data_IF_262156750860
#
_entry.id   IF_262156750860
#
_cell.length_a   1.000
_cell.length_b   1.000
_cell.length_c   1.000
_cell.angle_alpha   90.00
_cell.angle_beta   90.00
_cell.angle_gamma   90.00
#
_symmetry.space_group_name_H-M   'P 1'
#
loop_
_entity.id
_entity.type
_entity.pdbx_description
1 polymer ?
#
# COMPACT_ATOMS: atom_id res chain seq x y z
N UNK A 1 -18.59 2.80 0.99
CA UNK A 1 -16.97 2.54 1.17
C UNK A 1 -16.45 3.47 1.99
N UNK A 2 -15.33 2.60 2.94
CA UNK A 2 -14.74 3.76 3.36
C UNK A 2 -13.50 3.57 2.74
N UNK A 3 -12.67 4.75 3.06
CA UNK A 3 -11.53 4.92 2.76
C UNK A 3 -10.30 5.21 3.96
N UNK A 4 -9.49 4.16 3.73
CA UNK A 4 -8.34 4.77 4.59
C UNK A 4 -7.21 5.78 3.54
N UNK A 5 -6.64 6.63 4.03
CA UNK A 5 -6.11 7.54 3.79
C UNK A 5 -4.45 7.31 4.19
N UNK A 6 -3.43 7.13 3.34
CA UNK A 6 -1.91 7.09 4.38
C UNK A 6 -0.97 7.83 3.48
N UNK A 7 0.03 8.68 4.38
CA UNK A 7 0.90 9.43 3.41
C UNK A 7 2.56 9.49 4.35
N UNK A 8 3.17 8.54 3.55
CA UNK A 8 5.19 8.21 4.20
C UNK A 8 5.95 8.63 3.09
N UNK A 9 6.77 9.60 3.77
CA UNK A 9 7.99 9.93 2.95
C UNK A 9 9.40 9.13 3.22
N UNK A 10 9.43 7.68 2.55
CA UNK A 10 10.72 7.55 3.12
C UNK A 10 12.01 8.15 2.56
N UNK A 11 13.01 7.92 3.96
CA UNK A 11 14.13 8.61 3.59
C UNK A 11 15.16 8.22 2.69
N UNK A 12 14.80 7.66 1.27
CA UNK A 12 15.70 6.86 0.75
C UNK A 12 15.20 7.32 -0.72
N UNK A 13 16.49 6.84 -1.64
CA UNK A 13 15.83 7.41 -3.16
C UNK A 13 14.54 7.14 -4.07
N UNK A 14 14.16 8.01 -4.81
CA UNK A 14 13.46 7.16 -5.42
C UNK A 14 13.87 5.84 -6.62
N UNK A 15 14.38 5.37 -6.68
CA UNK A 15 15.34 4.28 -7.16
C UNK A 15 15.32 3.25 -6.34
N UNK A 16 15.57 3.30 -5.09
CA UNK A 16 15.52 2.27 -4.04
C UNK A 16 14.31 2.44 -3.48
N UNK A 17 13.26 2.84 -3.76
CA UNK A 17 12.20 2.76 -3.01
C UNK A 17 11.65 1.60 -4.31
N UNK A 18 11.47 2.32 -5.59
CA UNK A 18 11.21 1.44 -6.97
C UNK A 18 11.35 -0.08 -6.45
N UNK A 19 12.77 -0.13 -6.13
CA UNK A 19 12.90 -1.68 -6.49
C UNK A 19 12.80 -2.37 -4.86
N UNK A 20 12.45 -1.54 -4.15
CA UNK A 20 11.60 -1.92 -2.91
C UNK A 20 10.37 -2.53 -2.85
N UNK A 21 9.96 -1.38 -3.32
CA UNK A 21 8.27 -1.90 -4.43
C UNK A 21 8.04 -3.48 -4.64
N UNK A 22 8.60 -3.55 -5.99
CA UNK A 22 8.87 -4.13 -7.15
C UNK A 22 9.45 -5.74 -6.15
N UNK A 23 10.57 -5.55 -5.04
CA UNK A 23 11.27 -7.12 -4.13
C UNK A 23 10.34 -7.39 -3.20
N UNK A 24 9.43 -6.23 -2.61
CA UNK A 24 9.35 -6.73 -1.09
C UNK A 24 7.74 -6.30 -0.86
N UNK A 25 6.87 -5.01 -1.56
CA UNK A 25 5.80 -5.33 -0.94
C UNK A 25 4.80 -6.03 -1.25
N UNK A 26 4.40 -6.86 -1.89
CA UNK A 26 3.62 -7.54 -2.47
C UNK A 26 3.84 -8.77 -1.72
N UNK A 27 4.85 -9.12 -1.05
CA UNK A 27 4.78 -10.60 -0.25
C UNK A 27 4.82 -9.84 1.00
N UNK A 28 4.74 -8.91 1.48
CA UNK A 28 4.51 -8.14 2.85
C UNK A 28 3.16 -8.01 3.53
N UNK A 29 2.48 -7.24 2.33
CA UNK A 29 1.39 -7.26 1.96
C UNK A 29 0.05 -8.42 2.31
N UNK A 30 0.71 -10.01 1.53
CA UNK A 30 0.29 -10.61 1.44
C UNK A 30 0.27 -11.48 2.96
N UNK A 31 1.53 -10.92 3.76
CA UNK A 31 1.90 -11.43 4.81
C UNK A 31 0.82 -11.13 5.93
N UNK A 32 0.30 -10.07 5.80
CA UNK A 32 -0.18 -8.77 7.05
C UNK A 32 -2.05 -9.55 6.27
N UNK A 33 -2.18 -9.22 5.50
CA UNK A 33 -3.31 -9.68 5.20
C UNK A 33 -3.66 -10.67 3.87
N UNK A 34 -3.12 -12.37 4.94
CA UNK A 34 -3.02 -13.35 3.97
C UNK A 34 -5.15 -13.68 2.99
N UNK A 35 -6.08 -13.37 3.84
CA UNK A 35 -7.48 -13.40 3.77
C UNK A 35 -7.84 -13.13 1.92
N UNK A 36 -7.20 -11.92 1.88
CA UNK A 36 -7.60 -11.22 0.98
C UNK A 36 -6.87 -11.28 -0.33
N UNK A 37 -5.71 -12.45 0.08
CA UNK A 37 -5.32 -12.55 -1.39
C UNK A 37 -4.67 -11.31 -2.23
N UNK A 38 -4.33 -10.47 -1.68
CA UNK A 38 -4.15 -8.85 -2.76
C UNK A 38 -2.59 -9.03 -3.43
N UNK A 39 -3.27 -8.69 -4.58
CA UNK A 39 -2.12 -8.74 -6.03
C UNK A 39 -1.74 -7.24 -6.32
N UNK A 40 -0.43 -7.14 -6.91
CA UNK A 40 -0.07 -5.60 -7.29
C UNK A 40 0.17 -5.37 -8.66
N UNK A 41 -0.47 -4.54 -9.05
CA UNK A 41 0.47 -3.91 -10.90
C UNK A 41 1.07 -2.63 -10.36
N UNK A 42 2.28 -2.81 -10.40
CA UNK A 42 3.30 -1.70 -10.26
C UNK A 42 3.12 -1.03 -11.89
N UNK A 43 3.33 0.04 -12.09
CA UNK A 43 3.59 0.88 -12.95
C UNK A 43 4.32 1.99 -12.92
N UNK A 44 6.05 2.07 -13.09
CA UNK A 44 6.90 2.71 -12.60
C UNK A 44 6.88 4.02 -13.86
N UNK A 45 6.38 3.99 -15.03
CA UNK A 45 6.62 5.20 -16.12
C UNK A 45 5.36 6.09 -15.41
N UNK A 46 4.33 5.64 -14.66
CA UNK A 46 3.27 6.28 -14.49
C UNK A 46 3.24 6.74 -12.76
N UNK A 47 4.51 6.32 -11.80
CA UNK A 47 4.54 6.68 -10.77
C UNK A 47 3.33 5.61 -9.35
N UNK A 48 2.80 4.77 -10.10
CA UNK A 48 1.64 4.38 -9.69
C UNK A 48 1.56 2.79 -9.44
N UNK A 49 1.25 2.17 -8.14
CA UNK A 49 0.91 1.16 -7.23
C UNK A 49 -0.80 1.00 -7.50
N UNK A 50 -1.44 -0.17 -8.13
CA UNK A 50 -2.77 -0.45 -8.07
C UNK A 50 -3.18 -2.14 -6.89
N UNK A 51 -3.92 -1.66 -6.02
CA UNK A 51 -3.63 -3.02 -5.06
C UNK A 51 -5.26 -3.65 -5.60
N UNK A 52 -5.36 -5.02 -6.07
CA UNK A 52 -6.89 -5.84 -6.03
C UNK A 52 -6.70 -6.54 -4.98
N UNK A 53 -7.80 -6.91 -4.26
CA UNK A 53 -8.00 -8.36 -3.38
C UNK A 53 -9.43 -8.60 -3.30
N UNK A 54 -9.64 -9.68 -2.82
CA UNK A 54 -11.17 -10.03 -2.46
C UNK A 54 -11.96 -8.80 -2.12
N UNK A 55 -11.61 -8.62 -1.61
CA UNK A 55 -13.03 -7.11 -0.86
C UNK A 55 -12.22 -5.77 -0.83
N UNK A 56 -11.19 -5.77 -1.12
CA UNK A 56 -10.06 -4.43 -0.40
C UNK A 56 -9.22 -4.08 -1.54
N UNK A 57 -9.74 -2.63 -2.25
CA UNK A 57 -8.88 -2.15 -2.91
C UNK A 57 -7.61 -1.45 -2.71
N UNK A 58 -6.66 -0.85 -3.35
CA UNK A 58 -6.15 0.52 -2.98
C UNK A 58 -4.81 0.76 -4.40
N UNK A 59 -4.68 2.39 -4.08
CA UNK A 59 -4.00 2.76 -4.78
C UNK A 59 -2.76 3.39 -4.09
N UNK A 60 -1.83 3.56 -4.78
CA UNK A 60 -0.24 4.10 -4.45
C UNK A 60 0.11 4.85 -5.22
N UNK A 61 0.37 6.28 -5.08
CA UNK A 61 1.54 7.09 -5.77
C UNK A 61 2.58 7.16 -5.47
N UNK A 62 3.70 7.42 -5.70
CA UNK A 62 5.21 7.80 -5.18
C UNK A 62 5.55 8.85 -6.34
N UNK A 63 5.82 10.10 -5.59
CA UNK A 63 5.47 11.38 -6.09
C UNK A 63 6.45 12.50 -5.28
N UNK A 64 7.73 12.88 -5.93
CA UNK A 64 8.34 13.67 -4.94
C UNK A 64 8.75 13.60 -3.87
N UNK A 65 9.33 12.03 -3.68
CA UNK A 65 9.66 11.65 -2.12
C UNK A 65 8.48 11.42 -1.70
N UNK A 66 7.34 11.41 -1.98
CA UNK A 66 6.10 11.12 -0.73
C UNK A 66 5.23 9.65 -1.57
N UNK A 67 4.77 8.79 -0.43
CA UNK A 67 4.03 7.87 -0.88
C UNK A 67 2.73 8.49 -0.55
N UNK A 68 2.01 8.29 -0.93
CA UNK A 68 0.22 8.48 -0.51
C UNK A 68 -0.22 7.44 -1.32
N UNK A 69 -1.04 6.69 -0.12
CA UNK A 69 -1.83 5.43 -0.81
C UNK A 69 -3.35 5.93 0.19
N UNK A 70 -4.34 5.18 -1.09
CA UNK A 70 -5.94 5.30 -0.93
C UNK A 70 -6.12 3.71 -1.01
N UNK A 71 -6.66 3.16 0.39
CA UNK A 71 -7.34 2.39 0.60
C UNK A 71 -8.68 1.90 0.94
N UNK A 72 -9.32 1.16 0.10
CA UNK A 72 -10.68 1.03 0.07
C UNK A 72 -11.09 -0.62 1.11
N UNK A 73 -12.08 -0.25 1.99
CA UNK A 73 -12.56 -1.05 2.39
C UNK A 73 -13.95 -1.13 2.34
N UNK A 74 -14.79 -2.43 2.32
CA UNK A 74 -15.77 -2.48 3.02
C UNK A 74 -16.70 -1.42 3.94
N UNK A 75 -17.61 -1.13 4.14
CA UNK A 75 -18.22 -0.19 5.17
C UNK A 75 -18.46 -1.27 6.69
N UNK A 76 -18.61 -2.37 6.54
CA UNK A 76 -18.30 -3.46 7.72
C UNK A 76 -17.27 -3.43 8.22
N UNK A 77 -15.94 -2.93 7.46
CA UNK A 77 -15.17 -3.00 8.17
C UNK A 77 -14.06 -1.61 8.17
N UNK A 78 -15.39 -0.85 8.70
CA UNK A 78 -14.25 0.72 8.62
C UNK A 78 -13.54 0.86 10.00
N UNK A 79 -14.29 -0.26 11.14
CA UNK A 79 -13.88 0.21 12.30
C UNK A 79 -12.48 -0.38 12.20
N UNK A 80 -11.86 -1.23 11.16
CA UNK A 80 -10.61 -2.19 11.36
C UNK A 80 -9.65 -0.46 10.70
N UNK A 81 -10.26 0.01 10.17
CA UNK A 81 -9.43 1.62 9.30
C UNK A 81 -7.99 1.81 10.23
N UNK A 82 -8.06 1.95 11.31
CA UNK A 82 -6.66 2.32 12.37
C UNK A 82 -5.81 1.26 12.46
N UNK A 83 -6.40 -0.41 12.45
CA UNK A 83 -5.18 -1.72 12.59
C UNK A 83 -5.13 -1.11 10.79
N UNK A 84 -5.38 -1.27 9.42
CA UNK A 84 -5.29 -1.28 8.44
C UNK A 84 -4.10 -0.43 7.95
N UNK A 85 -4.17 0.88 8.22
CA UNK A 85 -3.26 1.86 8.71
C UNK A 85 -2.27 1.87 8.90
N UNK A 86 -2.14 1.47 10.27
CA UNK A 86 -1.05 0.46 11.65
C UNK A 86 -0.03 -0.43 10.61
N UNK A 87 -0.75 -1.42 9.91
CA UNK A 87 -0.30 -2.22 9.17
C UNK A 87 0.33 -1.45 8.33
N UNK A 88 0.13 -0.99 7.39
CA UNK A 88 0.73 -0.70 6.13
C UNK A 88 1.76 0.18 6.92
N UNK A 89 1.71 1.29 7.30
CA UNK A 89 2.76 2.19 8.01
C UNK A 89 3.94 1.35 8.16
N UNK A 90 3.33 0.31 8.87
CA UNK A 90 4.61 -0.40 9.56
C UNK A 90 5.69 -1.54 8.45
N UNK A 91 4.57 -2.00 7.10
CA UNK A 91 5.44 -2.13 5.99
C UNK A 91 6.11 -1.18 5.45
N UNK A 92 5.74 -0.06 5.63
CA UNK A 92 6.10 1.18 4.62
C UNK A 92 7.02 1.43 5.35
N UNK A 93 7.60 1.61 6.57
CA UNK A 93 8.72 2.02 7.63
C UNK A 93 9.89 1.05 7.17
N UNK A 94 9.54 -0.48 6.74
CA UNK A 94 10.50 -1.23 6.27
C UNK A 94 11.34 -0.97 5.08
N UNK A 95 10.97 -0.05 4.42
CA UNK A 95 11.65 0.56 3.31
C UNK A 95 13.06 1.07 3.90
#
# INVERSE_FOLDING_TARGET
MSTVNINYKPAKSEEYVWNWIDENLEKMVKRKVPTEDIRLFVDRSRQVVEFKGKTVKGFMTFKDGVIDMDIEIPLLYRMFGQTIRTSILDILKSI
#
